data_IF_853019901824
#
_entry.id   IF_853019901824
#
_cell.length_a   1.000
_cell.length_b   1.000
_cell.length_c   1.000
_cell.angle_alpha   90.00
_cell.angle_beta   90.00
_cell.angle_gamma   90.00
#
_symmetry.space_group_name_H-M   'P 1'
#
loop_
_entity.id
_entity.type
_entity.pdbx_description
1 polymer ?
#
# COMPACT_ATOMS: atom_id res chain seq x y z
N UNK A 1 -38.13 1.83 -29.69
CA UNK A 1 -37.10 1.36 -29.26
C UNK A 1 -35.93 2.74 -29.06
N UNK A 2 -36.09 3.64 -29.31
CA UNK A 2 -35.59 5.21 -28.98
C UNK A 2 -35.67 5.34 -27.78
N UNK A 3 -36.93 5.74 -27.09
CA UNK A 3 -37.60 5.76 -26.07
C UNK A 3 -36.85 5.16 -24.73
N UNK A 4 -37.01 3.78 -24.87
CA UNK A 4 -36.41 2.98 -23.82
C UNK A 4 -35.15 2.43 -23.46
N UNK A 5 -33.91 3.01 -24.81
CA UNK A 5 -32.82 3.40 -24.15
C UNK A 5 -32.62 4.74 -23.92
N UNK A 6 -33.58 5.76 -24.03
CA UNK A 6 -33.19 7.00 -23.24
C UNK A 6 -33.61 7.00 -21.82
N UNK A 7 -34.10 6.60 -21.05
CA UNK A 7 -35.11 6.09 -20.23
C UNK A 7 -34.19 5.41 -18.93
N UNK A 8 -33.45 4.35 -19.97
CA UNK A 8 -32.33 3.00 -19.47
C UNK A 8 -31.30 3.86 -18.98
N UNK A 9 -30.71 4.71 -19.98
CA UNK A 9 -29.52 5.35 -19.98
C UNK A 9 -29.86 6.82 -18.23
N UNK A 10 -30.81 6.85 -18.33
CA UNK A 10 -31.33 7.86 -17.68
C UNK A 10 -31.60 7.80 -15.96
N UNK A 11 -31.73 6.52 -16.28
CA UNK A 11 -31.65 5.51 -14.84
C UNK A 11 -30.23 5.37 -14.02
N UNK A 12 -29.36 4.77 -15.32
CA UNK A 12 -27.71 4.42 -14.90
C UNK A 12 -27.22 5.81 -14.31
N UNK A 13 -27.58 6.16 -15.20
CA UNK A 13 -26.49 8.00 -14.81
C UNK A 13 -26.94 8.42 -13.31
N UNK A 14 -28.18 8.62 -13.30
CA UNK A 14 -29.14 8.49 -11.78
C UNK A 14 -28.04 7.67 -10.56
N UNK A 15 -28.44 6.08 -11.18
CA UNK A 15 -27.90 4.89 -10.45
C UNK A 15 -26.16 5.76 -9.72
N UNK A 16 -25.14 6.08 -10.99
CA UNK A 16 -23.85 6.20 -10.95
C UNK A 16 -23.51 7.88 -9.86
N UNK A 17 -24.68 8.47 -10.23
CA UNK A 17 -24.48 9.96 -9.53
C UNK A 17 -25.03 9.15 -7.97
N UNK A 18 -25.68 8.46 -7.79
CA UNK A 18 -26.37 7.74 -6.73
C UNK A 18 -25.10 7.21 -5.65
N UNK A 19 -24.10 6.59 -6.38
CA UNK A 19 -23.06 5.98 -5.88
C UNK A 19 -22.10 6.47 -5.44
N UNK A 20 -21.83 7.25 -6.40
CA UNK A 20 -20.65 8.47 -6.31
C UNK A 20 -21.16 9.50 -4.65
N UNK A 21 -22.08 9.53 -4.17
CA UNK A 21 -22.40 10.86 -4.12
C UNK A 21 -23.26 10.41 -2.35
N UNK A 22 -23.63 8.98 -2.39
CA UNK A 22 -24.30 8.44 -1.20
C UNK A 22 -23.00 7.56 -0.49
N UNK A 23 -22.83 6.88 -1.25
CA UNK A 23 -21.44 5.71 -0.06
C UNK A 23 -20.68 6.37 0.20
N UNK A 24 -20.50 6.51 1.39
CA UNK A 24 -18.88 7.63 2.12
C UNK A 24 -18.06 6.51 1.79
N UNK A 25 -16.60 7.98 1.40
CA UNK A 25 -15.61 7.15 1.06
C UNK A 25 -15.20 6.94 2.63
N UNK A 26 -14.53 5.41 2.21
CA UNK A 26 -13.82 5.04 3.35
C UNK A 26 -12.49 5.38 3.46
N UNK A 27 -12.43 6.20 4.97
CA UNK A 27 -11.16 7.41 5.16
C UNK A 27 -10.35 5.94 5.58
N UNK A 28 -8.92 6.39 5.16
CA UNK A 28 -7.89 5.17 5.54
C UNK A 28 -7.09 5.58 7.12
N UNK A 29 -7.86 4.81 7.98
CA UNK A 29 -7.46 4.87 9.34
C UNK A 29 -6.22 5.17 9.50
N UNK A 30 -5.30 6.16 9.73
CA UNK A 30 -4.36 6.74 10.17
C UNK A 30 -3.38 5.70 11.76
N UNK A 31 -2.76 4.66 11.14
CA UNK A 31 -1.55 4.50 12.28
C UNK A 31 -1.63 5.28 13.33
N UNK A 32 -2.38 5.61 14.41
CA UNK A 32 -2.04 6.33 15.66
C UNK A 32 -0.39 5.32 15.62
N UNK A 33 0.88 6.58 15.26
CA UNK A 33 2.09 5.90 15.78
C UNK A 33 2.31 6.59 17.31
N UNK A 34 2.24 4.92 17.66
CA UNK A 34 2.36 4.61 19.34
C UNK A 34 3.72 5.23 19.57
N UNK A 35 4.03 5.89 19.76
CA UNK A 35 5.52 6.26 20.78
C UNK A 35 5.45 5.66 22.08
N UNK A 36 6.83 4.60 21.66
CA UNK A 36 7.13 3.69 23.01
C UNK A 36 7.64 5.42 24.45
N UNK A 37 6.47 5.22 25.23
CA UNK A 37 6.88 5.27 26.93
C UNK A 37 8.59 5.88 26.76
N UNK A 38 8.56 6.96 27.59
CA UNK A 38 10.34 7.03 27.39
C UNK A 38 10.71 6.58 29.25
N UNK A 39 11.96 6.63 28.92
CA UNK A 39 12.52 5.74 30.06
C UNK A 39 12.54 7.21 31.24
N UNK A 40 12.13 6.45 32.56
CA UNK A 40 12.09 7.79 33.57
C UNK A 40 13.23 8.27 33.96
N UNK A 41 12.78 9.99 33.44
CA UNK A 41 14.35 10.54 34.08
C UNK A 41 14.90 10.54 35.43
N UNK A 42 15.88 10.07 35.66
CA UNK A 42 16.65 9.87 36.81
C UNK A 42 17.47 11.16 37.29
N UNK A 43 17.53 11.81 36.37
CA UNK A 43 18.29 13.60 36.90
C UNK A 43 18.16 13.79 38.16
N UNK A 44 17.10 13.79 38.81
CA UNK A 44 16.69 14.36 39.91
C UNK A 44 17.86 13.37 41.14
N UNK A 45 17.43 11.85 41.02
CA UNK A 45 18.20 10.83 42.24
C UNK A 45 19.56 10.84 41.79
N UNK A 46 20.60 10.82 40.19
CA UNK A 46 21.43 11.63 40.22
C UNK A 46 21.94 12.40 40.69
N UNK A 47 21.58 13.68 40.62
CA UNK A 47 22.09 14.59 41.49
C UNK A 47 21.89 14.44 42.74
N UNK A 48 21.17 14.32 43.87
CA UNK A 48 20.72 13.92 45.35
C UNK A 48 22.47 13.05 45.66
N UNK A 49 22.46 12.06 45.14
CA UNK A 49 23.66 11.10 44.72
C UNK A 49 24.97 11.89 44.72
N UNK A 50 25.00 12.44 43.93
CA UNK A 50 26.55 13.26 43.77
C UNK A 50 26.12 14.76 45.22
N UNK A 51 25.39 15.48 45.21
CA UNK A 51 25.40 16.03 46.39
C UNK A 51 25.67 15.61 47.63
N UNK A 52 25.08 14.32 48.25
CA UNK A 52 25.79 13.76 49.08
C UNK A 52 26.71 13.25 49.44
N UNK A 53 27.42 12.98 48.19
CA UNK A 53 28.91 12.54 47.86
C UNK A 53 29.85 13.66 48.00
N UNK A 54 29.43 15.02 47.25
CA UNK A 54 30.05 15.99 47.84
C UNK A 54 30.05 16.90 49.34
N UNK A 55 29.04 16.47 49.90
CA UNK A 55 28.76 16.58 50.64
C UNK A 55 29.66 15.99 52.06
N UNK A 56 29.73 14.57 51.97
CA UNK A 56 30.45 13.44 52.97
C UNK A 56 31.87 13.53 51.99
N UNK A 57 32.50 14.15 51.12
CA UNK A 57 33.79 14.12 50.76
C UNK A 57 33.98 15.33 51.61
N UNK A 58 33.65 16.42 51.95
CA UNK A 58 34.04 17.75 51.98
C UNK A 58 34.13 17.86 53.76
N UNK A 59 33.52 16.27 54.32
CA UNK A 59 34.48 15.94 55.65
C UNK A 59 35.08 15.17 56.12
N UNK A 60 36.13 14.50 54.95
CA UNK A 60 36.60 13.28 54.93
C UNK A 60 37.93 13.85 55.15
N UNK A 61 38.93 13.68 56.15
CA UNK A 61 40.02 14.03 56.38
C UNK A 61 41.37 13.01 55.85
N UNK A 62 41.23 11.78 55.12
CA UNK A 62 42.12 11.80 54.87
C UNK A 62 41.99 10.02 53.80
N UNK A 63 42.82 9.63 52.80
CA UNK A 63 42.74 8.31 52.05
C UNK A 63 41.36 7.34 52.19
N UNK A 64 41.73 6.97 53.17
CA UNK A 64 40.58 5.97 53.76
C UNK A 64 39.36 5.96 53.61
N UNK A 65 39.17 7.50 54.37
CA UNK A 65 37.90 7.92 54.33
C UNK A 65 37.15 7.99 53.43
N UNK A 66 37.78 8.48 52.31
CA UNK A 66 37.50 9.22 50.61
C UNK A 66 36.84 8.08 50.26
N UNK A 67 37.90 6.50 50.09
CA UNK A 67 37.68 5.42 49.61
C UNK A 67 36.30 5.27 50.19
N UNK A 68 35.82 4.72 51.37
CA UNK A 68 34.56 4.60 51.75
C UNK A 68 33.37 5.33 50.88
N UNK A 69 33.86 6.59 50.99
CA UNK A 69 32.72 7.77 50.46
C UNK A 69 32.48 7.28 48.85
N UNK A 70 33.63 7.29 48.15
CA UNK A 70 33.90 6.93 47.07
C UNK A 70 33.13 5.63 46.48
N UNK A 71 33.35 4.82 46.89
CA UNK A 71 32.62 3.31 47.20
C UNK A 71 31.10 3.77 47.60
N UNK A 72 30.70 4.33 48.58
CA UNK A 72 29.16 4.45 48.58
C UNK A 72 28.80 5.11 47.48
N UNK A 73 29.17 6.31 47.15
CA UNK A 73 28.50 7.22 45.83
C UNK A 73 28.40 6.24 44.38
N UNK A 74 29.78 5.35 44.13
CA UNK A 74 29.70 4.33 43.11
C UNK A 74 28.52 3.32 43.08
N UNK A 75 28.21 2.59 44.65
CA UNK A 75 27.33 1.72 44.66
C UNK A 75 25.51 2.57 44.50
N UNK A 76 25.31 3.70 45.03
CA UNK A 76 24.06 4.26 44.68
C UNK A 76 24.10 4.98 42.81
N UNK A 77 24.83 5.40 42.52
CA UNK A 77 24.63 5.03 40.89
C UNK A 77 24.96 3.95 40.08
N UNK A 78 25.51 3.32 40.38
CA UNK A 78 24.99 1.76 39.83
C UNK A 78 23.76 1.12 40.08
N UNK A 79 23.11 1.91 41.41
CA UNK A 79 22.00 1.69 41.86
C UNK A 79 20.84 1.72 40.86
N UNK A 80 20.97 3.26 40.71
CA UNK A 80 20.16 4.18 39.72
C UNK A 80 20.56 3.83 38.17
N UNK A 81 21.76 3.24 37.63
CA UNK A 81 21.71 2.66 36.29
C UNK A 81 20.94 1.39 35.92
N UNK A 82 21.41 0.42 37.30
CA UNK A 82 20.49 -1.02 37.24
C UNK A 82 18.65 -0.58 37.20
N UNK A 83 18.33 -0.13 37.63
CA UNK A 83 16.84 0.38 37.95
C UNK A 83 16.50 0.87 36.35
N UNK A 84 17.16 2.07 35.75
CA UNK A 84 17.37 2.44 34.33
C UNK A 84 17.14 1.34 33.59
N UNK A 85 18.12 0.41 33.45
CA UNK A 85 18.15 -0.24 32.41
C UNK A 85 16.76 -1.52 32.69
N UNK A 86 17.09 -1.75 33.98
CA UNK A 86 15.36 -2.80 34.08
C UNK A 86 14.56 -2.76 33.60
N UNK A 87 14.19 -0.71 34.16
CA UNK A 87 13.00 -0.46 33.24
C UNK A 87 12.79 -0.46 32.25
N UNK A 88 14.20 0.07 31.27
CA UNK A 88 14.17 -0.45 29.77
C UNK A 88 14.19 -1.71 29.20
N UNK A 89 14.58 -2.64 30.04
CA UNK A 89 14.17 -4.29 29.51
C UNK A 89 13.08 -4.87 29.90
N UNK A 90 11.85 -4.23 30.31
CA UNK A 90 11.10 -4.20 31.37
C UNK A 90 9.44 -3.71 30.55
N UNK A 91 10.01 -2.80 30.47
CA UNK A 91 8.68 -1.61 29.67
C UNK A 91 8.14 -2.88 28.45
N UNK A 92 6.57 -2.48 28.47
CA UNK A 92 5.49 -3.27 27.25
C UNK A 92 6.28 -2.98 25.69
N UNK A 93 6.77 -4.02 25.51
CA UNK A 93 6.90 -3.91 23.89
C UNK A 93 5.53 -2.68 23.09
N UNK A 94 6.02 -1.99 22.74
CA UNK A 94 4.70 -1.46 22.03
C UNK A 94 4.57 -1.96 20.53
N UNK A 95 3.39 -2.61 20.51
CA UNK A 95 3.24 -3.35 18.96
C UNK A 95 3.47 -2.48 17.51
N UNK A 96 4.47 -3.15 16.84
CA UNK A 96 4.87 -2.78 15.60
C UNK A 96 4.06 -2.07 14.72
N UNK A 97 3.90 -0.57 14.20
CA UNK A 97 3.08 0.14 13.75
C UNK A 97 2.42 -0.41 12.22
N UNK A 98 0.98 -0.97 12.75
CA UNK A 98 0.47 -1.75 11.65
C UNK A 98 0.43 -1.51 10.48
N UNK A 99 0.44 -1.59 9.50
CA UNK A 99 0.55 -1.28 8.20
C UNK A 99 -0.76 -1.04 7.97
N UNK A 100 -1.19 0.87 7.36
CA UNK A 100 -2.69 1.16 7.87
C UNK A 100 -3.22 -0.22 6.71
N UNK A 101 -4.64 -0.73 7.21
CA UNK A 101 -5.55 -1.87 6.43
C UNK A 101 -6.30 -0.47 5.53
N UNK A 102 -5.57 -0.16 4.38
CA UNK A 102 -6.63 -0.02 3.47
C UNK A 102 -8.05 -0.21 2.93
N UNK A 103 -8.66 -0.17 3.36
CA UNK A 103 -10.63 -0.95 3.24
C UNK A 103 -10.46 -0.28 1.46
N UNK A 104 -10.71 -1.83 1.11
CA UNK A 104 -11.20 -1.18 -0.21
C UNK A 104 -12.70 -0.62 -0.41
N UNK A 105 -12.15 0.27 -1.47
CA UNK A 105 -13.18 1.04 -1.99
C UNK A 105 -14.22 0.81 -2.20
N UNK A 106 -15.22 0.10 -1.86
CA UNK A 106 -16.51 -0.76 -2.38
C UNK A 106 -17.52 0.23 -3.71
N UNK A 107 -16.84 1.40 -3.57
CA UNK A 107 -17.33 2.52 -4.51
C UNK A 107 -16.81 2.07 -5.93
N UNK A 108 -15.71 1.51 -6.22
CA UNK A 108 -15.44 1.12 -7.78
C UNK A 108 -15.83 0.15 -7.96
N UNK A 109 -16.15 -1.14 -7.40
CA UNK A 109 -16.70 -2.37 -7.86
C UNK A 109 -17.70 -1.97 -8.17
N UNK A 110 -18.73 -1.58 -7.06
CA UNK A 110 -19.93 -0.49 -7.83
C UNK A 110 -19.99 -0.13 -9.09
N UNK A 111 -19.33 0.80 -9.29
CA UNK A 111 -19.36 1.81 -10.47
C UNK A 111 -19.01 1.04 -12.06
N UNK A 112 -18.22 -0.10 -11.46
CA UNK A 112 -18.06 -0.96 -12.73
C UNK A 112 -19.15 -2.01 -12.91
N UNK A 113 -20.01 -2.22 -11.75
CA UNK A 113 -21.02 -3.12 -11.88
C UNK A 113 -22.14 -2.75 -12.87
N UNK A 114 -22.21 -1.36 -12.74
CA UNK A 114 -23.26 0.00 -13.60
C UNK A 114 -23.04 -0.21 -14.80
N UNK A 115 -21.54 0.07 -14.70
CA UNK A 115 -20.95 0.06 -16.32
C UNK A 115 -21.32 -1.00 -17.07
N UNK A 116 -21.07 -2.09 -16.37
CA UNK A 116 -21.41 -3.74 -17.26
C UNK A 116 -22.32 -4.26 -17.81
N UNK A 117 -23.64 -3.84 -16.44
CA UNK A 117 -25.37 -3.63 -16.79
C UNK A 117 -25.62 -2.13 -17.74
N UNK A 118 -24.85 -1.49 -18.21
CA UNK A 118 -25.16 -0.40 -19.06
C UNK A 118 -24.86 -1.01 -20.54
N UNK A 119 -23.68 -1.30 -20.51
CA UNK A 119 -23.04 -2.68 -22.14
C UNK A 119 -24.24 -3.25 -22.15
N UNK A 120 -24.57 -4.25 -20.92
CA UNK A 120 -25.25 -5.51 -21.49
C UNK A 120 -26.78 -4.95 -22.30
N UNK A 121 -27.21 -3.77 -21.44
CA UNK A 121 -28.38 -3.38 -21.55
C UNK A 121 -28.38 -2.20 -23.06
N UNK A 122 -27.27 -1.86 -23.65
CA UNK A 122 -26.76 -1.10 -24.99
C UNK A 122 -26.60 -2.40 -26.00
N UNK A 123 -25.93 -3.53 -25.81
CA UNK A 123 -26.03 -4.36 -26.78
C UNK A 123 -27.36 -4.97 -26.47
N UNK A 124 -28.49 -5.66 -26.12
CA UNK A 124 -29.26 -5.99 -25.81
C UNK A 124 -30.56 -5.50 -26.49
N UNK A 125 -29.89 -3.97 -26.41
CA UNK A 125 -31.33 -2.99 -27.27
C UNK A 125 -30.72 -2.51 -28.26
N UNK A 126 -29.64 -2.90 -29.03
CA UNK A 126 -28.65 -2.55 -30.60
C UNK A 126 -29.93 -3.09 -31.43
N UNK A 127 -30.07 -2.46 -32.30
CA UNK A 127 -30.62 -2.89 -33.90
C UNK A 127 -29.92 -4.23 -34.05
N UNK A 128 -30.46 -5.14 -34.68
CA UNK A 128 -29.95 -5.98 -35.07
C UNK A 128 -30.00 -5.73 -36.58
N UNK A 129 -28.76 -4.99 -37.64
CA UNK A 129 -29.06 -4.70 -38.62
C UNK A 129 -29.78 -5.91 -39.66
N UNK A 130 -30.79 -5.93 -40.43
CA UNK A 130 -31.10 -6.94 -41.48
C UNK A 130 -29.69 -7.66 -41.96
N UNK A 131 -29.25 -8.72 -41.78
CA UNK A 131 -28.18 -9.46 -43.05
C UNK A 131 -29.25 -8.74 -44.04
N UNK A 132 -28.61 -8.37 -44.87
CA UNK A 132 -28.43 -8.28 -46.15
C UNK A 132 -28.08 -9.20 -47.17
N UNK A 133 -28.23 -10.13 -47.39
CA UNK A 133 -28.20 -11.37 -48.15
C UNK A 133 -28.08 -10.82 -49.33
N UNK A 134 -26.65 -10.44 -49.86
CA UNK A 134 -26.07 -10.20 -51.37
C UNK A 134 -26.52 -11.48 -52.19
N UNK A 135 -27.28 -11.07 -52.91
CA UNK A 135 -27.78 -12.16 -54.39
C UNK A 135 -26.29 -12.58 -54.76
N UNK A 136 -26.89 -13.39 -55.18
CA UNK A 136 -25.33 -14.19 -56.36
C UNK A 136 -26.02 -13.97 -57.20
N UNK A 137 -24.91 -13.22 -58.53
CA UNK A 137 -25.62 -13.24 -59.97
C UNK A 137 -23.99 -14.42 -60.20
N UNK A 138 -25.18 -14.85 -60.69
CA UNK A 138 -24.29 -16.14 -61.96
C UNK A 138 -23.93 -15.51 -63.24
N UNK A 139 -22.76 -15.83 -63.56
CA UNK A 139 -22.54 -15.58 -65.02
C UNK A 139 -21.31 -16.34 -65.25
N UNK A 140 -21.31 -17.62 -66.00
CA UNK A 140 -20.89 -17.79 -67.31
C UNK A 140 -20.18 -17.30 -67.56
N UNK A 141 -18.80 -17.75 -68.93
CA UNK A 141 -18.08 -17.69 -69.78
C UNK A 141 -16.47 -17.40 -69.37
N UNK A 142 -16.11 -19.21 -70.24
CA UNK A 142 -14.59 -19.43 -71.21
C UNK A 142 -13.15 -19.63 -70.42
N UNK A 143 -13.32 -20.24 -69.90
CA UNK A 143 -12.15 -21.50 -70.63
C UNK A 143 -10.52 -20.39 -71.42
N UNK A 144 -9.28 -21.15 -71.81
CA UNK A 144 -8.30 -21.48 -70.48
C UNK A 144 -6.70 -21.67 -71.32
N UNK A 145 -5.87 -22.03 -70.58
CA UNK A 145 -4.83 -22.25 -70.78
C UNK A 145 -3.55 -21.45 -70.27
N UNK A 146 -1.90 -21.84 -69.89
CA UNK A 146 -1.65 -22.85 -69.60
C UNK A 146 -0.43 -22.58 -68.68
N UNK A 147 0.14 -23.59 -67.97
CA UNK A 147 1.23 -23.43 -66.89
C UNK A 147 2.68 -23.50 -67.05
N UNK A 148 3.57 -22.36 -66.97
CA UNK A 148 4.56 -22.85 -66.91
C UNK A 148 5.62 -21.84 -65.99
N UNK A 149 6.38 -22.61 -64.58
CA UNK A 149 7.75 -22.97 -64.21
C UNK A 149 8.50 -22.28 -64.22
N UNK A 150 9.06 -21.85 -62.90
CA UNK A 150 10.24 -21.50 -62.39
C UNK A 150 11.34 -20.85 -62.54
N UNK A 151 11.25 -19.97 -61.52
CA UNK A 151 12.87 -19.98 -61.00
C UNK A 151 13.28 -19.72 -59.48
N UNK A 152 13.94 -20.40 -59.32
CA UNK A 152 14.65 -20.03 -58.04
C UNK A 152 15.94 -19.74 -58.05
N UNK A 153 16.55 -18.74 -57.48
CA UNK A 153 17.91 -18.13 -56.68
C UNK A 153 17.44 -16.87 -55.95
N UNK A 154 18.35 -16.32 -54.90
CA UNK A 154 19.27 -16.62 -54.23
C UNK A 154 19.23 -16.13 -53.13
N UNK A 155 19.72 -16.96 -52.19
CA UNK A 155 20.88 -17.28 -51.49
C UNK A 155 21.51 -16.19 -50.29
N UNK A 156 21.56 -15.60 -49.37
CA UNK A 156 22.13 -15.78 -48.33
C UNK A 156 21.67 -15.63 -47.25
N UNK A 157 22.05 -16.46 -46.19
CA UNK A 157 22.61 -16.20 -44.94
C UNK A 157 23.91 -15.60 -44.32
N UNK A 158 24.38 -15.29 -43.18
CA UNK A 158 23.92 -15.76 -41.89
C UNK A 158 23.81 -14.46 -40.55
N UNK A 159 23.08 -14.02 -39.95
CA UNK A 159 23.82 -12.78 -38.87
C UNK A 159 24.25 -13.56 -37.73
N UNK A 160 25.55 -13.40 -38.16
CA UNK A 160 26.54 -13.59 -36.56
C UNK A 160 26.63 -12.74 -35.62
N UNK A 161 26.34 -12.37 -34.17
CA UNK A 161 27.05 -11.61 -33.65
C UNK A 161 26.71 -11.90 -32.11
N UNK A 162 27.52 -12.98 -31.47
CA UNK A 162 28.35 -12.56 -30.03
C UNK A 162 27.35 -13.05 -28.83
N UNK A 163 27.34 -13.71 -27.96
CA UNK A 163 27.81 -13.59 -26.58
C UNK A 163 29.05 -14.81 -26.99
#
# INVERSE_FOLDING_TARGET
>A
MIVVRRVGAAILAVAAVAVWFLMEPVEPQRPVAQVQEEVSDRSWEIRNALADYEANEARTQGAPQQAVVNGWAAKDLLTIIAEQQNEALTRPEVPAPVAPVVPNDERVPALVGLLVLGLALAVATAPRGAVVTAGVPGSTGDAPTPPGSVHPASDAAPLVRTL
#
